data_IF_437442765865
#
_entry.id   IF_437442765865
#
_cell.length_a   1.000
_cell.length_b   1.000
_cell.length_c   1.000
_cell.angle_alpha   90.00
_cell.angle_beta   90.00
_cell.angle_gamma   90.00
#
_symmetry.space_group_name_H-M   'P 1'
#
loop_
_entity.id
_entity.type
_entity.pdbx_description
1 polymer ?
#
# COMPACT_ATOMS: atom_id res chain seq x y z
N UNK A 1 -20.82 11.83 -8.64
CA UNK A 1 -20.28 11.57 -8.20
C UNK A 1 -21.01 10.51 -7.08
N UNK A 2 -21.80 10.69 -6.53
CA UNK A 2 -21.77 9.52 -5.59
C UNK A 2 -21.57 8.69 -5.88
N UNK A 3 -21.31 7.80 -7.38
CA UNK A 3 -20.77 6.96 -7.52
C UNK A 3 -19.47 6.10 -6.98
N UNK A 4 -19.04 7.30 -6.77
CA UNK A 4 -17.54 7.33 -6.47
C UNK A 4 -16.97 6.66 -5.53
N UNK A 5 -17.89 6.96 -4.32
CA UNK A 5 -17.14 6.34 -3.21
C UNK A 5 -17.57 4.52 -3.40
N UNK A 6 -19.01 4.33 -3.45
CA UNK A 6 -18.50 2.90 -3.58
C UNK A 6 -18.05 2.03 -4.40
N UNK A 7 -17.99 2.63 -5.39
CA UNK A 7 -17.06 1.89 -6.91
C UNK A 7 -15.48 1.73 -6.00
N UNK A 8 -15.40 3.13 -5.27
CA UNK A 8 -13.52 2.87 -5.29
C UNK A 8 -13.25 2.09 -3.51
N UNK A 9 -14.12 1.55 -3.47
CA UNK A 9 -14.16 0.36 -1.80
C UNK A 9 -13.35 -0.71 -2.27
N UNK A 10 -13.30 -1.01 -3.52
CA UNK A 10 -13.22 -2.74 -3.45
C UNK A 10 -11.53 -2.94 -3.70
N UNK A 11 -11.57 -3.93 -4.12
CA UNK A 11 -9.73 -4.43 -4.00
C UNK A 11 -8.88 -3.46 -5.28
N UNK A 12 -7.72 -3.15 -4.76
CA UNK A 12 -6.86 -2.47 -5.28
C UNK A 12 -5.52 -2.91 -4.83
N UNK A 13 -4.96 -2.81 -5.89
CA UNK A 13 -3.27 -2.84 -5.62
C UNK A 13 -2.40 -1.43 -5.30
N UNK A 14 -1.77 -1.71 -4.27
CA UNK A 14 -1.52 -0.51 -3.54
C UNK A 14 -0.06 -0.57 -3.19
N UNK A 15 0.95 0.69 -3.19
CA UNK A 15 2.30 0.44 -2.81
C UNK A 15 2.25 1.85 -1.79
N UNK A 16 2.86 1.26 -0.72
CA UNK A 16 3.13 1.66 0.46
C UNK A 16 5.02 2.00 0.46
N UNK A 17 5.37 3.41 0.92
CA UNK A 17 6.72 3.03 0.86
C UNK A 17 7.19 4.12 2.27
N UNK A 18 7.95 3.32 2.28
CA UNK A 18 8.35 3.96 3.97
C UNK A 18 10.00 4.18 4.29
N UNK A 19 10.34 4.64 4.99
CA UNK A 19 12.07 4.88 5.11
C UNK A 19 12.32 3.92 6.36
N UNK A 20 13.23 3.82 6.07
CA UNK A 20 13.45 2.37 6.96
C UNK A 20 13.83 1.05 5.66
N UNK A 21 14.68 0.01 6.38
CA UNK A 21 14.68 -1.27 5.93
C UNK A 21 13.79 -2.36 6.45
N UNK A 22 12.83 -2.75 6.38
CA UNK A 22 12.31 -4.05 6.98
C UNK A 22 13.05 -5.36 5.85
N UNK A 23 12.88 -6.73 6.59
CA UNK A 23 13.07 -7.93 5.80
C UNK A 23 11.92 -8.48 5.16
N UNK A 24 11.77 -9.23 4.53
CA UNK A 24 10.96 -10.14 3.90
C UNK A 24 10.13 -10.72 5.28
N UNK A 25 10.39 -11.09 6.58
CA UNK A 25 9.65 -11.53 7.85
C UNK A 25 8.36 -11.26 7.79
N UNK A 26 8.58 -9.39 7.42
CA UNK A 26 7.45 -8.51 7.85
C UNK A 26 6.02 -9.04 6.91
N UNK A 27 6.27 -9.97 5.64
CA UNK A 27 5.35 -9.59 4.98
C UNK A 27 3.90 -10.52 6.09
N UNK A 28 4.21 -11.33 7.15
CA UNK A 28 2.95 -11.70 7.58
C UNK A 28 2.71 -10.77 8.30
N UNK A 29 3.05 -9.65 8.95
CA UNK A 29 2.67 -8.56 9.88
C UNK A 29 2.03 -8.04 8.93
N UNK A 30 2.35 -7.39 7.44
CA UNK A 30 1.45 -6.81 6.79
C UNK A 30 0.63 -7.41 5.73
N UNK A 31 0.13 -8.67 6.33
CA UNK A 31 -0.81 -9.75 5.58
C UNK A 31 -0.25 -10.16 4.39
N UNK A 32 0.83 -10.31 4.65
CA UNK A 32 0.94 -11.00 2.73
C UNK A 32 1.73 -10.50 1.84
N UNK A 33 1.30 -9.01 2.29
CA UNK A 33 1.79 -8.28 1.15
C UNK A 33 3.59 -8.37 0.66
N UNK A 34 3.80 -7.78 -0.32
CA UNK A 34 5.24 -7.98 -0.89
C UNK A 34 6.24 -6.94 -0.27
N UNK A 35 7.38 -7.14 0.22
CA UNK A 35 8.53 -6.31 0.84
C UNK A 35 9.62 -6.61 0.42
N UNK A 36 9.69 -5.16 -0.38
CA UNK A 36 10.88 -5.61 -0.84
C UNK A 36 11.93 -4.20 -0.44
N UNK A 37 13.25 -4.08 -0.31
CA UNK A 37 14.12 -2.86 -0.10
C UNK A 37 14.34 -2.08 -1.32
N UNK A 38 14.91 -0.84 -1.41
CA UNK A 38 15.24 0.13 -2.16
C UNK A 38 15.67 0.73 -1.67
N UNK A 39 17.15 0.95 -1.22
CA UNK A 39 18.13 1.96 -0.54
C UNK A 39 18.39 1.85 0.95
N UNK A 40 17.30 2.65 1.28
CA UNK A 40 17.29 3.44 2.78
C UNK A 40 15.80 2.77 3.08
N UNK A 41 14.93 2.61 1.51
CA UNK A 41 13.27 2.53 1.90
C UNK A 41 12.99 1.14 1.76
N UNK A 42 11.54 1.17 2.16
CA UNK A 42 11.15 0.17 1.71
C UNK A 42 9.97 -0.25 1.31
N UNK A 43 9.38 -0.73 -0.01
CA UNK A 43 8.33 -1.02 -0.91
C UNK A 43 7.32 -2.17 0.12
N UNK A 44 6.34 -1.63 0.02
CA UNK A 44 5.17 -2.88 0.71
C UNK A 44 4.29 -2.34 -0.64
N UNK A 45 3.74 -3.67 -1.01
CA UNK A 45 2.82 -3.79 -2.27
C UNK A 45 2.28 -5.12 -2.38
N UNK A 46 0.66 -4.74 -2.85
CA UNK A 46 0.17 -6.22 -2.95
C UNK A 46 -1.95 -5.60 -2.96
N UNK A 47 -2.13 -6.60 -3.05
CA UNK A 47 -3.56 -6.52 -2.89
C UNK A 47 -4.59 -6.22 -1.37
N UNK A 48 -4.91 -5.17 -1.82
CA UNK A 48 -5.56 -4.60 -0.53
C UNK A 48 -7.20 -4.25 -0.67
N UNK A 49 -7.96 -5.36 0.35
CA UNK A 49 -9.30 -5.70 -0.02
C UNK A 49 -10.29 -4.33 0.07
N UNK A 50 -9.93 -3.17 1.25
CA UNK A 50 -10.77 -2.04 0.97
C UNK A 50 -10.53 -1.11 1.90
N UNK A 51 -10.57 0.06 1.87
CA UNK A 51 -10.10 1.41 2.52
C UNK A 51 -9.64 0.76 3.68
N UNK A 52 -10.68 0.19 4.68
CA UNK A 52 -10.50 0.08 5.73
C UNK A 52 -8.82 -1.00 6.41
N UNK A 53 -8.95 -1.97 5.66
CA UNK A 53 -7.86 -2.59 5.18
C UNK A 53 -6.64 -1.44 5.03
N UNK A 54 -6.67 -0.90 3.94
CA UNK A 54 -5.34 -0.16 3.82
C UNK A 54 -5.24 0.42 4.93
N UNK A 55 -5.78 1.48 5.59
CA UNK A 55 -6.01 2.57 6.85
C UNK A 55 -5.22 1.27 8.36
N UNK A 56 -5.54 0.04 8.07
CA UNK A 56 -5.07 -0.74 8.90
C UNK A 56 -3.74 -0.96 8.64
N UNK A 57 -3.69 -1.27 7.75
CA UNK A 57 -1.88 -1.42 7.16
C UNK A 57 -1.36 -0.17 7.48
N UNK A 58 -1.47 0.74 6.72
CA UNK A 58 -0.76 2.30 7.66
C UNK A 58 -1.05 2.66 9.20
N UNK A 59 -2.10 1.79 10.02
CA UNK A 59 -1.59 1.93 11.34
C UNK A 59 -0.74 1.21 11.92
N UNK A 60 0.03 -0.20 10.86
CA UNK A 60 0.93 -0.95 11.62
C UNK A 60 2.29 -0.21 11.61
N UNK A 61 2.13 0.40 9.94
CA UNK A 61 3.43 1.48 9.51
C UNK A 61 3.68 2.22 10.78
N UNK A 62 2.93 3.05 11.47
CA UNK A 62 2.44 3.68 12.58
C UNK A 62 3.22 3.33 13.61
N UNK A 63 2.52 1.98 14.20
CA UNK A 63 2.68 1.15 15.46
C UNK A 63 4.48 0.84 15.25
N UNK A 64 4.78 0.42 14.25
CA UNK A 64 6.43 0.16 13.80
C UNK A 64 7.53 1.20 13.62
N UNK A 65 6.69 2.26 14.36
CA UNK A 65 7.39 3.70 14.10
C UNK A 65 7.96 4.24 12.78
N UNK A 66 7.58 3.78 11.59
CA UNK A 66 8.24 3.73 10.53
C UNK A 66 7.74 5.72 9.60
N UNK A 67 8.48 6.01 8.89
CA UNK A 67 7.87 7.09 8.42
C UNK A 67 7.28 6.92 7.01
N UNK A 68 6.26 7.18 6.89
CA UNK A 68 5.31 6.78 5.61
C UNK A 68 5.77 7.72 4.61
N UNK A 69 6.32 7.45 3.75
CA UNK A 69 6.75 8.51 2.64
C UNK A 69 5.91 8.47 1.36
N UNK A 70 5.23 7.72 0.73
CA UNK A 70 3.67 7.67 0.12
C UNK A 70 3.14 6.36 0.18
N UNK A 71 2.28 6.59 -0.46
CA UNK A 71 1.00 5.64 -0.66
C UNK A 71 0.74 5.95 -1.73
N UNK A 72 0.63 4.84 -3.11
CA UNK A 72 -0.25 5.05 -3.99
C UNK A 72 -0.77 3.88 -4.79
N UNK A 73 -2.20 3.88 -5.12
CA UNK A 73 -3.07 2.91 -5.73
C UNK A 73 -2.19 2.91 -7.00
N UNK A 74 -2.15 1.13 -7.38
CA UNK A 74 -1.57 0.92 -8.91
C UNK A 74 -2.69 0.03 -9.28
N UNK A 75 -3.40 0.20 -9.89
CA UNK A 75 -4.04 -0.76 -10.60
C UNK A 75 -3.69 -0.83 -11.98
N UNK A 76 -4.72 -1.44 -13.05
CA UNK A 76 -4.17 -1.17 -14.09
C UNK A 76 -4.83 -0.04 -15.42
N UNK A 77 -5.96 0.50 -14.11
CA UNK A 77 -6.72 1.59 -14.72
C UNK A 77 -6.08 2.94 -14.06
N UNK A 78 -5.71 3.33 -13.30
CA UNK A 78 -4.69 4.56 -12.60
C UNK A 78 -3.28 3.83 -14.18
N UNK A 79 -2.97 3.07 -14.50
CA UNK A 79 -1.79 2.97 -15.59
C UNK A 79 -2.40 3.59 -17.12
N UNK A 80 -3.46 3.30 -17.14
CA UNK A 80 -4.56 4.14 -18.23
C UNK A 80 -4.21 5.16 -18.21
N UNK A 81 -5.05 5.88 -17.17
CA UNK A 81 -5.14 6.86 -17.14
C UNK A 81 -3.95 8.15 -17.29
N UNK A 82 -3.08 7.18 -16.55
CA UNK A 82 -2.03 7.82 -16.16
C UNK A 82 -1.43 8.42 -18.13
N UNK A 83 -1.43 8.09 -18.84
CA UNK A 83 -0.83 7.88 -19.99
C UNK A 83 -2.01 8.92 -21.47
N UNK A 84 -2.82 9.46 -20.93
CA UNK A 84 -3.56 10.25 -21.93
C UNK A 84 -3.33 10.95 -22.83
#
# INVERSE_FOLDING_TARGET
>A
MAAIGPASGGPAQYEIRVAGVLDSRWAAWFNGLQISGQGDETVICGLVADQPALHGLLAKVRDLGLILIAVRRLDARSGEEATP
#
